data_IF_044798846642
#
_entry.id   IF_044798846642
#
_cell.length_a   1.000
_cell.length_b   1.000
_cell.length_c   1.000
_cell.angle_alpha   90.00
_cell.angle_beta   90.00
_cell.angle_gamma   90.00
#
_symmetry.space_group_name_H-M   'P 1'
#
loop_
_entity.id
_entity.type
_entity.pdbx_description
1 polymer ?
#
# COMPACT_ATOMS: atom_id res chain seq x y z
N UNK A 1 -11.81 -24.37 7.54
CA UNK A 1 -11.62 -22.72 8.03
C UNK A 1 -12.48 -21.84 8.48
N UNK A 2 -11.99 -21.55 9.92
CA UNK A 2 -13.16 -20.68 10.52
C UNK A 2 -13.37 -19.57 9.68
N UNK A 3 -14.34 -19.14 9.98
CA UNK A 3 -15.52 -17.91 9.14
C UNK A 3 -14.28 -16.93 10.03
N UNK A 4 -13.22 -15.35 9.13
CA UNK A 4 -12.77 -14.50 9.81
C UNK A 4 -13.84 -14.10 11.07
N UNK A 5 -13.13 -13.30 12.36
CA UNK A 5 -13.50 -13.28 13.45
C UNK A 5 -14.10 -12.06 13.24
N UNK A 6 -15.62 -11.85 13.73
CA UNK A 6 -16.18 -10.28 13.64
C UNK A 6 -15.53 -9.78 14.59
N UNK A 7 -14.80 -9.97 15.09
CA UNK A 7 -14.25 -9.70 16.47
C UNK A 7 -13.11 -8.69 17.10
N UNK A 8 -12.62 -8.10 15.83
CA UNK A 8 -11.39 -7.12 16.24
C UNK A 8 -11.88 -5.64 15.38
N UNK A 9 -12.53 -5.23 15.88
CA UNK A 9 -13.06 -3.82 15.66
C UNK A 9 -12.63 -3.11 16.60
N UNK A 10 -11.71 -1.95 16.06
CA UNK A 10 -11.37 -0.90 16.70
C UNK A 10 -12.27 0.18 17.16
N UNK A 11 -12.42 0.92 18.41
CA UNK A 11 -13.21 1.97 18.22
C UNK A 11 -12.14 3.09 19.35
N UNK A 12 -12.75 4.29 19.03
CA UNK A 12 -12.05 5.51 19.98
C UNK A 12 -12.55 5.65 20.75
N UNK A 13 -12.21 5.79 22.59
CA UNK A 13 -12.73 5.49 23.75
C UNK A 13 -11.69 6.61 24.21
N UNK A 14 -12.07 7.83 25.21
CA UNK A 14 -11.46 8.69 26.12
C UNK A 14 -9.79 8.69 25.52
N UNK A 15 -9.38 9.08 23.99
CA UNK A 15 -8.14 8.96 23.68
C UNK A 15 -7.43 7.69 23.68
N UNK A 16 -8.01 6.76 23.74
CA UNK A 16 -7.54 5.31 23.01
C UNK A 16 -7.86 4.52 21.91
N UNK A 17 -7.09 3.65 21.72
CA UNK A 17 -8.15 2.60 21.02
C UNK A 17 -8.59 1.40 21.69
N UNK A 18 -9.73 1.13 21.18
CA UNK A 18 -10.07 -0.01 22.49
C UNK A 18 -11.22 -0.72 21.61
N UNK A 19 -10.72 -2.13 21.98
CA UNK A 19 -11.40 -3.34 21.05
C UNK A 19 -12.64 -3.80 21.82
N UNK A 20 -13.65 -3.95 21.50
CA UNK A 20 -14.57 -4.58 21.57
C UNK A 20 -15.22 -5.57 22.94
N UNK A 21 -13.91 -5.78 23.80
CA UNK A 21 -13.85 -6.23 25.13
C UNK A 21 -13.12 -4.93 26.09
N UNK A 22 -13.23 -3.96 25.89
CA UNK A 22 -12.85 -2.76 26.44
C UNK A 22 -11.26 -2.81 26.97
N UNK A 23 -10.62 -3.47 25.98
CA UNK A 23 -9.24 -2.99 26.47
C UNK A 23 -8.83 -2.34 25.54
N UNK A 24 -7.57 -1.27 26.03
CA UNK A 24 -6.94 -0.38 25.26
C UNK A 24 -5.64 -1.23 23.91
N UNK A 25 -5.57 -1.42 23.08
CA UNK A 25 -5.05 -1.76 22.13
C UNK A 25 -3.77 -0.99 22.03
N UNK A 26 -2.57 -1.56 21.56
CA UNK A 26 -1.52 -0.69 21.60
C UNK A 26 -1.19 -1.63 19.78
N UNK A 27 -1.22 -0.11 18.87
CA UNK A 27 -0.68 -0.49 17.85
C UNK A 27 0.53 -0.45 17.22
N UNK A 28 1.34 -1.36 17.38
CA UNK A 28 2.88 -1.67 17.26
C UNK A 28 3.17 -2.29 15.81
N UNK A 29 4.10 -1.80 14.87
CA UNK A 29 3.45 -2.08 14.07
C UNK A 29 5.04 -1.45 12.42
N UNK A 30 4.57 -1.43 11.61
CA UNK A 30 5.42 -1.45 10.56
C UNK A 30 5.37 -0.56 9.54
N UNK A 31 5.91 0.10 8.42
CA UNK A 31 5.27 0.73 7.21
C UNK A 31 5.79 -0.62 6.16
N UNK A 32 4.67 -0.64 5.66
CA UNK A 32 4.54 -2.04 4.38
C UNK A 32 4.59 -1.23 3.14
N UNK A 33 5.89 -0.65 3.19
CA UNK A 33 5.91 0.29 1.89
C UNK A 33 7.37 0.00 1.12
N UNK A 34 8.45 -0.40 1.39
CA UNK A 34 9.37 -0.95 0.02
C UNK A 34 9.12 -0.10 -1.36
N UNK A 35 8.87 -0.78 -1.97
CA UNK A 35 9.50 -0.38 -3.75
C UNK A 35 7.70 0.29 -4.14
N UNK A 36 6.59 0.21 -3.42
CA UNK A 36 5.41 0.95 -3.43
C UNK A 36 4.92 2.24 -4.29
N UNK A 37 6.08 2.76 -3.84
CA UNK A 37 6.42 4.70 -4.13
C UNK A 37 5.88 4.87 -5.88
N UNK A 38 6.45 3.82 -6.25
CA UNK A 38 6.70 3.90 -7.82
C UNK A 38 6.43 2.38 -8.36
N UNK A 39 5.96 2.61 -9.63
CA UNK A 39 5.20 1.80 -10.75
C UNK A 39 6.60 0.69 -10.89
N UNK A 40 5.90 -0.64 -11.21
CA UNK A 40 7.08 -1.47 -11.12
C UNK A 40 7.99 -1.37 -12.81
N UNK A 41 9.01 -1.64 -12.78
CA UNK A 41 10.12 -1.23 -13.94
C UNK A 41 10.45 0.00 -13.74
N UNK A 42 10.05 0.54 -12.92
CA UNK A 42 10.54 2.43 -12.69
C UNK A 42 12.38 1.99 -11.71
N UNK A 43 13.05 2.29 -12.92
CA UNK A 43 14.45 2.11 -12.59
C UNK A 43 15.18 3.11 -12.39
N UNK A 44 16.16 3.12 -11.05
CA UNK A 44 16.53 4.84 -10.25
C UNK A 44 17.84 4.86 -10.94
N UNK A 45 18.43 4.39 -12.53
CA UNK A 45 19.76 4.15 -12.60
C UNK A 45 19.84 5.25 -13.99
N UNK A 46 20.87 6.24 -13.57
CA UNK A 46 21.51 7.10 -14.58
C UNK A 46 21.36 6.67 -16.33
N UNK A 47 21.63 5.65 -16.43
CA UNK A 47 21.53 4.73 -17.78
C UNK A 47 19.80 4.92 -18.38
N UNK A 48 19.28 5.17 -17.79
CA UNK A 48 17.51 5.06 -18.52
C UNK A 48 17.68 5.94 -19.95
N UNK A 49 16.69 5.70 -20.93
CA UNK A 49 16.69 6.19 -21.81
C UNK A 49 15.59 7.45 -21.51
N UNK A 50 15.96 8.42 -21.44
CA UNK A 50 14.47 9.70 -21.22
C UNK A 50 13.70 10.39 -21.88
N UNK A 51 14.14 9.25 -23.59
CA UNK A 51 13.69 10.47 -24.22
C UNK A 51 12.46 9.96 -24.80
N UNK A 52 11.93 8.94 -23.94
CA UNK A 52 9.99 8.55 -23.72
C UNK A 52 9.80 8.50 -22.55
N UNK A 53 10.32 9.33 -21.24
CA UNK A 53 10.31 9.80 -19.85
C UNK A 53 8.79 9.96 -19.84
N UNK A 54 8.10 10.49 -20.58
CA UNK A 54 6.80 10.94 -20.36
C UNK A 54 5.78 10.49 -21.00
N UNK A 55 5.93 9.38 -21.86
CA UNK A 55 5.06 8.87 -23.33
C UNK A 55 4.50 7.58 -22.27
N UNK A 56 4.94 7.25 -21.06
CA UNK A 56 4.73 5.79 -20.60
C UNK A 56 3.63 5.86 -19.20
N UNK A 57 3.23 7.31 -18.53
CA UNK A 57 2.79 8.09 -17.41
C UNK A 57 1.06 6.76 -17.26
N UNK A 58 0.11 6.78 -18.03
CA UNK A 58 -0.96 6.05 -18.67
C UNK A 58 -0.70 4.62 -18.45
N UNK A 59 0.17 4.04 -18.59
CA UNK A 59 0.32 2.55 -19.08
C UNK A 59 1.23 1.70 -18.04
N UNK A 60 1.57 2.19 -16.71
CA UNK A 60 2.30 2.06 -15.41
C UNK A 60 1.42 1.00 -15.00
N UNK A 61 2.35 0.07 -13.62
CA UNK A 61 1.56 -0.72 -12.87
C UNK A 61 2.44 -1.21 -11.66
N UNK A 62 1.58 -1.16 -10.51
CA UNK A 62 2.04 -0.82 -9.24
C UNK A 62 1.21 -2.39 -8.56
N UNK A 63 0.83 -3.75 -9.74
CA UNK A 63 0.98 -4.41 -9.28
C UNK A 63 2.21 -5.88 -8.77
N UNK A 64 2.02 -5.95 -7.81
CA UNK A 64 3.03 -6.94 -6.85
C UNK A 64 4.19 -5.78 -6.45
N UNK A 65 3.55 -4.74 -6.01
CA UNK A 65 4.12 -3.72 -5.07
C UNK A 65 3.95 -3.66 -3.41
N UNK A 66 4.70 -3.81 -2.60
CA UNK A 66 5.62 -3.65 -2.25
C UNK A 66 6.50 -4.84 -2.25
N UNK A 67 6.26 -6.01 -2.57
CA UNK A 67 6.22 -7.35 -2.71
C UNK A 67 5.33 -8.33 -4.16
N UNK A 68 5.84 -9.30 -4.95
CA UNK A 68 4.87 -10.08 -5.11
C UNK A 68 4.08 -10.75 -4.26
N UNK A 69 2.83 -11.29 -4.70
CA UNK A 69 1.69 -11.84 -3.86
C UNK A 69 2.37 -13.18 -2.67
N UNK A 70 2.55 -14.35 -3.88
CA UNK A 70 3.44 -14.87 -3.55
C UNK A 70 4.59 -15.56 -2.58
N UNK A 71 5.62 -13.95 -2.24
CA UNK A 71 6.29 -13.63 -1.20
C UNK A 71 5.73 -13.14 0.26
N UNK A 72 4.06 -12.93 0.69
CA UNK A 72 3.34 -12.63 1.05
C UNK A 72 3.90 -13.07 2.79
N UNK A 73 3.02 -14.57 1.95
CA UNK A 73 3.48 -15.63 3.55
C UNK A 73 4.46 -14.96 4.12
N UNK A 74 5.75 -15.08 3.41
CA UNK A 74 6.94 -15.18 3.98
C UNK A 74 7.06 -13.95 4.77
N UNK A 75 7.07 -12.68 3.95
CA UNK A 75 6.93 -11.01 4.80
C UNK A 75 6.52 -11.24 5.83
N UNK A 76 4.92 -11.55 6.20
CA UNK A 76 4.36 -11.50 6.78
C UNK A 76 4.51 -12.25 8.20
N UNK A 77 4.95 -13.53 7.75
CA UNK A 77 5.12 -14.43 9.06
C UNK A 77 6.34 -14.31 9.61
N UNK A 78 7.45 -13.07 9.42
CA UNK A 78 8.65 -12.50 9.86
C UNK A 78 8.18 -11.59 10.90
N UNK A 79 7.22 -10.72 10.31
CA UNK A 79 6.82 -9.22 10.99
C UNK A 79 5.85 -9.95 12.68
N UNK A 80 4.98 -11.04 12.17
CA UNK A 80 4.42 -11.81 13.08
C UNK A 80 5.72 -12.38 13.87
N UNK A 81 6.62 -12.85 13.51
CA UNK A 81 7.52 -13.63 14.77
C UNK A 81 8.58 -12.62 15.73
N UNK A 82 8.26 -11.12 15.00
CA UNK A 82 8.73 -10.25 15.39
C UNK A 82 7.90 -9.74 16.05
N UNK A 83 6.61 -9.86 16.54
CA UNK A 83 5.42 -9.35 17.60
C UNK A 83 5.10 -8.61 16.97
N UNK A 84 4.99 -7.69 16.15
CA UNK A 84 4.59 -6.83 14.86
C UNK A 84 2.93 -7.07 15.24
N UNK A 85 1.65 -6.04 14.85
CA UNK A 85 0.48 -6.78 14.99
C UNK A 85 -0.34 -5.56 13.94
N UNK A 86 0.31 -4.79 13.64
CA UNK A 86 -0.05 -3.78 12.95
C UNK A 86 0.97 -3.52 11.48
N UNK A 87 0.07 -2.74 10.54
CA UNK A 87 0.93 -2.53 8.67
C UNK A 87 0.32 -1.18 8.90
N UNK A 88 1.47 -0.56 8.30
CA UNK A 88 0.60 1.02 7.98
C UNK A 88 1.43 0.83 6.33
N UNK A 89 0.15 0.51 5.64
CA UNK A 89 0.45 0.22 4.27
C UNK A 89 0.04 1.33 3.20
N UNK A 90 1.30 1.69 2.46
CA UNK A 90 1.41 2.27 1.70
C UNK A 90 1.03 2.27 0.20
N UNK A 91 0.10 2.83 -0.21
CA UNK A 91 -0.43 2.89 -1.41
C UNK A 91 -0.78 4.50 -2.17
N UNK A 92 -0.59 5.23 -3.37
CA UNK A 92 -0.45 6.28 -3.88
C UNK A 92 -1.61 6.32 -4.78
N UNK A 93 -2.05 7.45 -4.83
CA UNK A 93 -3.01 7.83 -6.00
C UNK A 93 -2.78 7.49 -7.19
N UNK A 94 -1.49 7.47 -7.82
CA UNK A 94 -0.76 7.24 -8.96
C UNK A 94 -1.43 5.39 -9.12
N UNK A 95 -1.09 4.91 -8.11
CA UNK A 95 -1.12 3.01 -8.24
C UNK A 95 -3.31 2.86 -8.05
N UNK A 96 -3.73 3.80 -7.80
CA UNK A 96 -5.02 3.70 -8.09
C UNK A 96 -5.26 4.16 -9.43
N UNK A 97 -5.05 5.07 -9.85
CA UNK A 97 -5.46 6.15 -11.22
C UNK A 97 -4.39 6.83 -11.98
N UNK A 98 -3.63 5.75 -12.26
CA UNK A 98 -2.44 6.59 -13.18
C UNK A 98 -2.85 6.77 -14.72
N UNK A 99 -4.36 6.06 -15.18
CA UNK A 99 -4.46 6.23 -16.52
C UNK A 99 -5.15 7.05 -16.73
N UNK A 100 -5.70 7.81 -15.90
CA UNK A 100 -6.39 9.59 -16.01
C UNK A 100 -7.66 9.44 -14.93
N UNK A 101 -8.30 10.53 -14.72
CA UNK A 101 -9.35 10.95 -13.55
C UNK A 101 -10.31 9.96 -14.29
N UNK A 102 -11.16 9.72 -12.82
CA UNK A 102 -12.16 8.07 -12.96
C UNK A 102 -11.50 7.01 -13.23
N UNK A 103 -9.90 6.81 -13.93
CA UNK A 103 -10.16 5.46 -14.54
C UNK A 103 -9.24 4.56 -13.14
N UNK A 104 -9.60 3.82 -12.77
CA UNK A 104 -9.31 3.29 -11.34
C UNK A 104 -8.41 1.65 -12.14
N UNK A 105 -7.89 1.22 -11.55
CA UNK A 105 -6.55 0.03 -11.87
C UNK A 105 -7.37 -0.72 -10.71
N UNK A 106 -8.31 -1.67 -11.59
CA UNK A 106 -9.01 -2.70 -10.87
C UNK A 106 -7.70 -3.62 -10.38
N UNK A 107 -6.97 -4.39 -11.35
CA UNK A 107 -6.07 -5.55 -11.09
C UNK A 107 -5.51 -5.08 -9.41
N UNK A 108 -5.16 -3.35 -9.59
CA UNK A 108 -4.27 -3.44 -8.43
C UNK A 108 -4.99 -3.08 -7.12
N UNK A 109 -6.31 -3.06 -6.92
CA UNK A 109 -7.43 -2.91 -6.13
C UNK A 109 -7.76 -4.23 -5.61
N UNK A 110 -7.72 -5.04 -6.59
CA UNK A 110 -7.80 -6.55 -6.31
C UNK A 110 -6.35 -7.31 -5.78
N UNK A 111 -5.11 -6.67 -6.02
CA UNK A 111 -4.35 -7.13 -5.40
C UNK A 111 -3.89 -6.19 -4.01
N UNK A 112 -3.93 -5.25 -3.77
CA UNK A 112 -4.42 -4.82 -2.73
C UNK A 112 -4.99 -5.62 -1.21
N UNK A 113 -5.68 -5.77 -2.32
CA UNK A 113 -7.44 -6.58 -1.15
C UNK A 113 -6.58 -8.01 -0.70
N UNK A 114 -5.74 -8.84 -1.61
CA UNK A 114 -5.34 -10.36 -1.45
C UNK A 114 -4.22 -9.91 -0.33
N UNK A 115 -3.41 -8.69 0.01
CA UNK A 115 -2.40 -8.33 0.37
C UNK A 115 -3.01 -8.05 1.81
N UNK A 116 -3.99 -7.83 2.28
CA UNK A 116 -4.68 -7.29 3.22
C UNK A 116 -5.68 -8.45 3.89
N UNK A 117 -6.11 -9.45 2.95
CA UNK A 117 -6.69 -10.72 3.68
C UNK A 117 -5.53 -11.61 3.66
N UNK A 118 -4.34 -11.50 3.18
CA UNK A 118 -3.22 -12.32 3.87
C UNK A 118 -2.75 -11.86 4.91
N UNK A 119 -2.99 -10.41 5.07
CA UNK A 119 -2.10 -9.70 6.68
C UNK A 119 -3.32 -9.92 7.65
N UNK A 120 -4.51 -10.19 7.51
CA UNK A 120 -5.64 -10.96 8.10
C UNK A 120 -4.92 -12.52 8.69
N UNK A 121 -4.52 -13.31 7.66
CA UNK A 121 -4.51 -14.49 8.10
C UNK A 121 -3.07 -14.98 9.50
N UNK A 122 -2.15 -13.89 9.08
CA UNK A 122 -1.22 -13.69 10.05
C UNK A 122 -1.29 -12.76 11.78
N UNK A 123 -3.37 -12.08 11.55
CA UNK A 123 -3.28 -11.24 12.98
C UNK A 123 -2.98 -9.61 12.64
N UNK A 124 -2.53 -8.78 11.53
CA UNK A 124 -2.42 -7.79 11.19
C UNK A 124 -3.80 -7.07 11.10
N UNK A 125 -3.35 -6.13 11.71
CA UNK A 125 -3.79 -4.79 11.58
C UNK A 125 -3.66 -3.63 10.26
N UNK A 126 -4.17 -3.64 9.26
CA UNK A 126 -4.02 -2.64 8.33
C UNK A 126 -4.54 -1.50 8.06
N UNK A 127 -3.75 -0.40 8.43
CA UNK A 127 -4.08 0.98 7.74
C UNK A 127 -3.67 1.38 6.60
N UNK A 128 -5.01 1.64 5.71
CA UNK A 128 -4.45 2.03 4.66
C UNK A 128 -4.12 3.47 3.94
N UNK A 129 -2.64 3.69 4.38
CA UNK A 129 -1.69 4.73 3.63
C UNK A 129 -2.02 5.74 2.61
N UNK A 130 -3.12 6.81 2.21
CA UNK A 130 -2.74 7.52 0.58
C UNK A 130 -1.26 8.60 0.38
N UNK A 131 -0.64 7.89 0.29
CA UNK A 131 0.85 8.73 0.68
C UNK A 131 0.87 8.99 -0.77
N UNK A 132 2.04 10.34 -0.40
CA UNK A 132 2.71 10.84 -0.98
C UNK A 132 4.33 11.59 -0.23
N UNK A 133 5.20 12.16 -1.62
CA UNK A 133 6.08 13.00 -1.01
C UNK A 133 6.24 13.60 -2.38
N UNK A 134 6.88 14.64 -1.89
CA UNK A 134 6.66 15.98 -2.77
C UNK A 134 5.51 15.72 -3.83
N UNK A 135 4.67 15.65 -3.42
CA UNK A 135 3.15 15.31 -4.66
C UNK A 135 3.22 14.38 -5.85
N UNK A 136 4.18 14.19 -6.62
CA UNK A 136 4.13 13.01 -7.60
C UNK A 136 6.11 12.94 -7.87
N UNK A 137 5.94 11.55 -8.56
CA UNK A 137 7.41 11.44 -9.27
C UNK A 137 7.53 11.81 -10.35
N UNK A 138 6.87 13.32 -10.87
CA UNK A 138 7.02 14.26 -12.13
C UNK A 138 7.49 15.14 -11.57
N UNK A 139 7.26 15.64 -10.17
CA UNK A 139 8.30 16.44 -9.07
C UNK A 139 9.18 16.14 -8.30
N UNK A 140 9.51 15.02 -8.27
CA UNK A 140 11.08 14.64 -7.56
C UNK A 140 10.54 13.80 -6.51
N UNK A 141 8.83 13.18 -6.68
CA UNK A 141 8.98 12.24 -5.14
C UNK A 141 8.06 11.40 -5.42
N UNK A 142 6.65 11.18 -4.91
CA UNK A 142 6.11 10.37 -5.28
C UNK A 142 4.25 10.20 -4.86
N UNK A 143 3.25 9.89 -5.56
CA UNK A 143 1.63 10.03 -4.78
C UNK A 143 0.40 10.18 -5.82
N UNK A 144 0.95 11.01 -6.67
CA UNK A 144 -0.07 12.12 -7.43
C UNK A 144 0.33 11.45 -9.10
N UNK A 145 -0.97 11.05 -9.66
CA UNK A 145 -0.55 10.40 -11.05
C UNK A 145 0.02 11.60 -11.95
N UNK A 146 0.35 11.76 -13.22
CA UNK A 146 0.86 12.61 -13.73
C UNK A 146 -0.36 13.50 -14.67
N UNK A 147 -1.75 13.11 -14.42
CA UNK A 147 -2.72 13.81 -15.13
C UNK A 147 -3.16 14.91 -14.24
N UNK A 148 -2.80 15.09 -12.84
CA UNK A 148 -2.94 16.24 -11.76
C UNK A 148 -2.08 17.31 -12.15
N UNK A 149 -1.11 17.12 -13.32
CA UNK A 149 0.20 18.36 -13.44
C UNK A 149 0.04 19.02 -15.13
N UNK A 150 -1.00 17.67 -15.94
CA UNK A 150 -1.47 18.57 -16.76
C UNK A 150 -2.89 19.42 -17.11
N UNK A 151 -2.35 20.50 -17.91
CA UNK A 151 -3.30 21.47 -17.79
C UNK A 151 -4.16 21.39 -18.99
#
# INVERSE_FOLDING_TARGET
MAPPNENDVLSIKDGHFVDQHGRVALLRGVNLGGSSKLPFGYGHTDNQDMSDFFDGAASVSFVGRPFPLEEADLHLSRLQRWGLTFLRFIVTWEAIEHAGPGQIDHEYLKYIRAVVEKAADYNMQVYIDPHQDVWSRWTGGDGAPMWTLEC
#
